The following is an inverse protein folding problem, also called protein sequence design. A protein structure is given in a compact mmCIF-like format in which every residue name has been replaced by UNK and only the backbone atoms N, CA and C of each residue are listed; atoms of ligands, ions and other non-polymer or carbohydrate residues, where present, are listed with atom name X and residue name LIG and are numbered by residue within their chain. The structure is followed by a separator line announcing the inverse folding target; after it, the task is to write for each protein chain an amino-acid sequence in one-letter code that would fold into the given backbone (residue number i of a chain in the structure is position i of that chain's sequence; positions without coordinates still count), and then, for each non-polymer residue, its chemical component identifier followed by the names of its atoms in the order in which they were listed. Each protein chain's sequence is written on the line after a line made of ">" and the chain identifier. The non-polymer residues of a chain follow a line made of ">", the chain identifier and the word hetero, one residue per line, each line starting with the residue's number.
data_IF_250226767346
#
_entry.id   IF_250226767346
#
_cell.length_a   1.000
_cell.length_b   1.000
_cell.length_c   1.000
_cell.angle_alpha   90.00
_cell.angle_beta   90.00
_cell.angle_gamma   90.00
#
_symmetry.space_group_name_H-M   'P 1'
#
loop_
_entity.id
_entity.type
_entity.pdbx_description
1 polymer ?
#
# COMPACT_ATOMS: atom_id res chain seq x y z
N UNK A 1 9.96 -23.76 58.86
CA UNK A 1 8.95 -23.21 57.96
C UNK A 1 9.62 -22.56 57.04
N UNK A 2 10.07 -22.83 55.96
CA UNK A 2 10.73 -22.74 55.07
C UNK A 2 9.78 -21.89 53.97
N UNK A 3 9.60 -20.50 53.61
CA UNK A 3 9.28 -19.80 52.78
C UNK A 3 10.02 -19.74 51.50
N UNK A 4 9.28 -19.97 50.45
CA UNK A 4 9.15 -20.04 49.10
C UNK A 4 8.94 -19.04 48.52
N UNK A 5 10.34 -18.07 48.01
CA UNK A 5 10.00 -17.10 46.92
C UNK A 5 9.95 -17.59 45.96
N UNK A 6 8.30 -17.27 45.22
CA UNK A 6 8.06 -17.17 43.77
C UNK A 6 8.83 -16.05 42.87
N UNK A 7 9.43 -16.05 42.50
CA UNK A 7 10.22 -15.06 41.62
C UNK A 7 9.27 -14.42 40.70
N UNK A 8 7.96 -14.20 39.80
CA UNK A 8 7.63 -14.01 38.72
C UNK A 8 8.52 -12.81 37.85
N UNK A 9 8.92 -14.28 36.75
CA UNK A 9 9.63 -13.55 36.04
C UNK A 9 8.77 -13.23 34.70
N UNK A 10 8.29 -11.58 34.76
CA UNK A 10 7.80 -10.69 33.48
C UNK A 10 8.99 -11.41 32.20
N UNK A 11 8.09 -12.22 31.21
CA UNK A 11 8.76 -12.01 30.35
C UNK A 11 8.55 -11.27 29.42
N UNK A 12 8.78 -10.00 29.49
CA UNK A 12 8.90 -9.07 28.27
C UNK A 12 9.36 -9.69 27.02
N UNK A 13 8.01 -10.03 25.96
CA UNK A 13 7.98 -10.16 24.87
C UNK A 13 9.62 -9.62 24.41
N UNK A 14 10.63 -9.40 24.04
CA UNK A 14 11.06 -8.52 23.20
C UNK A 14 10.97 -8.58 21.75
N UNK A 15 10.34 -6.87 21.23
CA UNK A 15 10.13 -6.93 20.03
C UNK A 15 11.55 -6.97 19.24
N UNK A 16 11.31 -8.19 18.83
CA UNK A 16 12.31 -8.64 17.45
C UNK A 16 12.17 -7.19 16.44
N UNK A 17 13.06 -6.34 16.31
CA UNK A 17 13.35 -5.94 15.29
C UNK A 17 13.64 -7.17 13.97
N UNK A 18 13.14 -7.30 12.89
CA UNK A 18 13.39 -8.02 11.86
C UNK A 18 14.15 -7.02 10.70
N UNK A 19 15.56 -7.22 10.69
CA UNK A 19 16.07 -7.11 9.44
C UNK A 19 16.16 -7.78 8.22
N UNK A 20 16.36 -6.93 7.33
CA UNK A 20 16.35 -7.73 5.74
C UNK A 20 17.37 -8.99 5.86
N UNK A 21 18.67 -8.86 5.66
CA UNK A 21 19.11 -9.85 6.42
C UNK A 21 19.03 -11.43 6.69
N UNK A 22 17.70 -11.21 7.27
CA UNK A 22 17.20 -12.67 8.06
C UNK A 22 16.06 -13.00 6.70
N UNK A 23 16.33 -12.55 5.99
CA UNK A 23 15.45 -13.49 4.57
C UNK A 23 16.61 -13.43 3.26
N UNK A 24 16.21 -14.72 2.58
CA UNK A 24 17.11 -15.23 1.44
C UNK A 24 16.36 -13.63 0.06
N UNK A 25 17.76 -13.19 0.00
CA UNK A 25 17.94 -12.47 -1.31
C UNK A 25 17.75 -13.16 -2.50
N UNK A 26 16.71 -13.10 -2.94
CA UNK A 26 16.17 -13.55 -4.36
C UNK A 26 15.60 -12.89 -5.25
N UNK A 27 16.32 -11.45 -5.80
CA UNK A 27 15.79 -11.43 -7.01
C UNK A 27 17.68 -10.77 -7.11
N UNK A 28 17.28 -10.64 -8.84
CA UNK A 28 18.66 -9.78 -9.51
C UNK A 28 18.10 -8.22 -9.76
N UNK A 29 19.24 -7.53 -10.01
CA UNK A 29 18.94 -6.47 -10.30
C UNK A 29 19.08 -6.45 -12.04
N UNK A 30 18.04 -5.53 -12.56
CA UNK A 30 17.78 -5.72 -13.94
C UNK A 30 17.20 -4.12 -14.47
N UNK A 31 18.11 -3.79 -15.59
CA UNK A 31 18.08 -2.38 -16.07
C UNK A 31 17.36 -2.55 -16.89
N UNK A 32 15.73 -2.32 -16.84
CA UNK A 32 14.46 -2.46 -18.08
C UNK A 32 14.00 -0.94 -18.27
N UNK A 33 14.47 0.07 -17.50
CA UNK A 33 14.47 1.44 -18.19
C UNK A 33 15.64 2.14 -18.02
N UNK A 34 16.25 2.16 -19.65
CA UNK A 34 17.49 3.21 -19.39
C UNK A 34 17.83 4.07 -18.59
N UNK A 35 18.89 4.49 -17.81
CA UNK A 35 19.17 5.58 -16.89
C UNK A 35 18.25 6.20 -16.19
N UNK A 36 17.39 4.56 -15.41
CA UNK A 36 16.89 4.73 -13.96
C UNK A 36 17.22 3.76 -13.36
N UNK A 37 16.75 3.69 -11.77
CA UNK A 37 17.30 2.59 -11.13
C UNK A 37 17.47 1.27 -11.40
N UNK A 38 17.65 0.31 -11.52
CA UNK A 38 17.31 -0.93 -11.69
C UNK A 38 15.99 -1.44 -11.05
N UNK A 39 15.67 -2.45 -11.60
CA UNK A 39 14.44 -3.32 -11.04
C UNK A 39 14.78 -4.23 -10.41
N UNK A 40 14.05 -4.86 -9.14
CA UNK A 40 15.23 -6.31 -8.17
C UNK A 40 14.02 -7.39 -8.66
N UNK A 41 14.28 -7.99 -10.11
CA UNK A 41 13.23 -9.14 -10.40
C UNK A 41 13.80 -10.39 -9.99
N UNK A 42 12.52 -10.95 -9.53
CA UNK A 42 12.72 -12.36 -8.59
C UNK A 42 13.00 -13.36 -9.26
N UNK A 43 14.38 -14.16 -9.49
CA UNK A 43 14.86 -14.92 -9.88
C UNK A 43 14.36 -16.53 -10.66
N UNK A 44 15.02 -17.33 -11.23
CA UNK A 44 14.32 -17.85 -11.94
C UNK A 44 13.28 -17.72 -13.01
N UNK A 45 12.78 -16.53 -12.88
CA UNK A 45 11.81 -16.36 -14.21
C UNK A 45 12.43 -15.17 -15.34
N UNK A 46 11.77 -15.03 -16.64
CA UNK A 46 12.43 -14.13 -17.30
C UNK A 46 10.66 -13.29 -17.06
N UNK A 47 11.07 -11.30 -17.56
CA UNK A 47 10.10 -10.52 -17.03
C UNK A 47 10.27 -9.63 -18.34
N UNK A 48 8.99 -9.22 -18.89
CA UNK A 48 8.72 -8.58 -19.86
C UNK A 48 8.28 -7.10 -19.44
N UNK A 49 8.70 -6.03 -19.22
CA UNK A 49 7.75 -4.87 -18.92
C UNK A 49 6.93 -4.37 -19.67
N UNK A 50 5.47 -4.14 -19.14
CA UNK A 50 4.36 -3.75 -20.01
C UNK A 50 3.79 -2.56 -19.48
N UNK A 51 4.02 -2.42 -18.78
CA UNK A 51 3.54 -0.59 -18.24
C UNK A 51 4.75 -0.63 -17.24
N UNK A 52 4.69 1.12 -17.00
CA UNK A 52 5.98 2.06 -15.82
C UNK A 52 5.50 3.32 -16.11
N UNK A 53 5.34 4.01 -15.17
CA UNK A 53 5.88 5.23 -14.76
C UNK A 53 7.27 5.69 -13.53
N UNK A 54 8.30 6.37 -14.54
CA UNK A 54 9.36 6.96 -14.21
C UNK A 54 9.39 8.59 -13.66
N UNK A 55 8.55 8.59 -13.92
CA UNK A 55 8.01 10.26 -13.39
C UNK A 55 8.73 11.47 -13.77
N UNK A 56 9.25 11.33 -14.93
CA UNK A 56 10.30 12.03 -16.27
C UNK A 56 9.44 13.44 -16.24
N UNK A 57 8.04 13.62 -16.06
CA UNK A 57 7.85 15.25 -16.57
C UNK A 57 7.74 16.00 -15.33
N UNK A 58 7.01 17.00 -15.60
CA UNK A 58 7.09 18.17 -14.50
C UNK A 58 5.43 18.17 -13.59
N UNK A 59 4.34 17.55 -14.37
CA UNK A 59 3.40 17.19 -14.26
C UNK A 59 2.80 15.58 -14.28
N UNK A 60 1.82 15.16 -13.52
CA UNK A 60 1.39 13.78 -13.42
C UNK A 60 0.84 13.44 -14.75
N UNK A 61 1.06 12.27 -15.31
CA UNK A 61 0.60 11.74 -16.30
C UNK A 61 -1.02 11.83 -16.28
N UNK A 62 -1.62 12.00 -16.53
CA UNK A 62 -2.99 11.84 -15.97
C UNK A 62 -3.56 10.53 -17.20
N UNK A 63 -2.76 10.26 -18.36
CA UNK A 63 -3.03 9.47 -19.18
C UNK A 63 -2.89 8.08 -18.75
N UNK A 64 -2.34 7.66 -17.08
CA UNK A 64 -1.81 6.52 -16.57
C UNK A 64 -2.45 6.50 -15.25
N UNK A 65 -2.64 8.11 -14.56
CA UNK A 65 -3.02 8.49 -13.15
C UNK A 65 -4.15 8.99 -13.22
N UNK A 66 -4.92 8.94 -12.23
CA UNK A 66 -6.58 9.47 -11.60
C UNK A 66 -6.36 9.66 -10.10
N UNK A 67 -6.67 10.83 -9.83
CA UNK A 67 -7.00 11.32 -8.34
C UNK A 67 -8.15 10.25 -7.68
N UNK A 68 -7.85 9.41 -6.48
CA UNK A 68 -9.06 8.82 -6.33
C UNK A 68 -9.81 9.83 -4.81
N UNK A 69 -10.90 10.83 -5.12
CA UNK A 69 -11.15 11.60 -4.54
C UNK A 69 -12.18 11.19 -3.42
N UNK A 70 -12.77 10.25 -3.29
CA UNK A 70 -13.89 9.58 -3.13
C UNK A 70 -13.89 8.08 -2.19
N UNK A 71 -12.86 8.21 -1.49
CA UNK A 71 -12.26 6.79 -0.87
C UNK A 71 -13.63 6.93 0.41
N UNK A 72 -14.18 5.36 0.39
CA UNK A 72 -15.16 5.06 1.89
C UNK A 72 -16.38 5.65 1.65
N UNK A 73 -16.85 6.06 0.44
CA UNK A 73 -18.30 7.20 0.17
C UNK A 73 -18.46 8.12 1.63
N UNK A 74 -17.15 8.91 1.86
CA UNK A 74 -17.22 9.37 2.98
C UNK A 74 -16.57 10.45 2.82
N UNK A 75 -17.41 11.94 2.48
CA UNK A 75 -16.85 13.47 2.21
C UNK A 75 -15.63 13.08 1.16
N UNK A 76 -15.61 13.64 0.02
CA UNK A 76 -14.81 14.23 -0.59
C UNK A 76 -13.97 15.27 -0.58
N UNK A 77 -14.13 15.54 0.84
CA UNK A 77 -13.01 16.94 1.29
C UNK A 77 -11.52 16.08 1.85
N UNK A 78 -11.43 15.28 2.06
CA UNK A 78 -10.47 14.63 2.48
C UNK A 78 -9.33 14.51 1.54
N UNK A 79 -9.71 13.79 0.60
CA UNK A 79 -8.51 13.57 -0.97
C UNK A 79 -8.35 14.69 -1.30
N UNK A 80 -7.25 14.84 -1.74
CA UNK A 80 -6.91 16.10 -2.41
C UNK A 80 -7.49 15.88 -4.35
N UNK A 81 -7.54 16.77 -4.40
CA UNK A 81 -7.74 16.97 -6.00
C UNK A 81 -6.48 17.79 -7.21
N UNK A 82 -6.44 17.76 -7.90
CA UNK A 82 -5.17 18.16 -9.31
C UNK A 82 -5.02 19.59 -8.23
N UNK A 83 -6.07 20.66 -8.32
CA UNK A 83 -5.85 22.09 -8.20
C UNK A 83 -5.24 22.06 -6.22
N UNK A 84 -5.26 21.31 -5.75
CA UNK A 84 -4.84 21.19 -4.03
C UNK A 84 -3.12 21.46 -4.24
N UNK A 85 -2.64 20.78 -5.01
CA UNK A 85 -1.18 21.11 -5.26
C UNK A 85 -0.82 19.81 -4.14
N UNK A 86 -1.35 18.54 -3.77
CA UNK A 86 -0.76 17.61 -2.85
C UNK A 86 0.24 16.69 -3.83
N UNK A 87 0.27 16.84 -4.67
CA UNK A 87 1.30 15.81 -5.97
C UNK A 87 1.86 17.18 -6.70
N UNK A 88 3.19 16.60 -6.55
CA UNK A 88 4.21 17.09 -7.19
C UNK A 88 5.27 16.17 -8.37
N UNK A 89 5.40 16.48 -9.16
CA UNK A 89 6.39 15.69 -10.10
C UNK A 89 7.41 16.42 -10.53
N UNK A 90 8.57 15.92 -10.10
CA UNK A 90 10.05 16.74 -9.93
C UNK A 90 11.37 15.87 -10.45
N UNK A 91 12.26 16.26 -11.15
CA UNK A 91 13.32 15.50 -10.59
C UNK A 91 13.64 14.21 -10.57
N UNK A 92 12.06 13.54 -11.81
CA UNK A 92 12.03 12.22 -11.86
C UNK A 92 11.68 11.60 -10.50
N UNK A 93 10.74 12.31 -10.20
CA UNK A 93 10.20 11.52 -8.62
C UNK A 93 8.77 12.11 -8.86
N UNK A 94 7.53 11.23 -8.00
CA UNK A 94 6.48 11.84 -7.84
C UNK A 94 6.57 12.39 -5.94
N UNK A 95 6.17 13.24 -5.61
CA UNK A 95 5.81 13.14 -4.07
C UNK A 95 4.46 13.61 -3.56
N UNK A 96 3.83 12.69 -2.64
CA UNK A 96 2.50 12.71 -2.42
C UNK A 96 2.78 13.74 -1.07
N UNK A 97 2.19 14.79 -0.79
CA UNK A 97 2.12 15.66 0.67
C UNK A 97 0.83 15.75 1.13
N UNK A 98 1.08 15.39 2.92
CA UNK A 98 -0.43 16.17 3.42
C UNK A 98 -0.11 17.55 3.50
N UNK A 99 -1.48 17.96 3.17
CA UNK A 99 -1.62 20.08 3.38
C UNK A 99 -2.64 19.99 4.43
N UNK A 100 -2.21 21.05 5.32
CA UNK A 100 -3.50 21.83 6.13
C UNK A 100 -4.11 22.97 5.07
N UNK A 101 -5.31 22.82 5.17
CA UNK A 101 -6.43 23.79 4.11
C UNK A 101 -6.24 25.37 5.82
N UNK A 102 -7.07 26.24 4.36
CA UNK A 102 -7.05 27.32 5.59
C UNK A 102 -8.44 27.42 6.93
N UNK A 103 -9.29 26.10 6.65
CA UNK A 103 -10.01 25.72 7.39
C UNK A 103 -9.19 24.74 8.39
N UNK A 104 -8.04 24.60 8.75
CA UNK A 104 -7.37 23.54 10.08
C UNK A 104 -7.65 21.91 9.40
N UNK A 105 -8.35 22.02 8.19
CA UNK A 105 -8.38 20.33 7.52
C UNK A 105 -7.21 19.90 6.87
N UNK A 106 -7.10 18.70 7.34
CA UNK A 106 -5.88 18.16 6.36
C UNK A 106 -6.17 17.39 5.19
N UNK A 107 -5.35 17.31 4.10
CA UNK A 107 -5.87 16.65 2.51
C UNK A 107 -4.27 15.84 2.76
N UNK A 108 -4.39 14.67 1.99
CA UNK A 108 -4.10 13.83 1.36
C UNK A 108 -4.14 13.28 -0.19
N UNK A 109 -3.54 13.16 -1.21
CA UNK A 109 -3.83 12.59 -2.34
C UNK A 109 -3.31 11.39 -2.37
N UNK A 110 -4.63 10.62 -2.92
CA UNK A 110 -4.43 9.12 -3.40
C UNK A 110 -3.95 9.01 -5.25
N UNK A 111 -3.29 8.85 -5.45
CA UNK A 111 -3.22 7.59 -7.41
C UNK A 111 -4.18 6.75 -7.47
N UNK A 112 -4.43 6.23 -8.45
CA UNK A 112 -4.82 5.26 -9.05
C UNK A 112 -4.46 5.23 -10.46
N UNK A 113 -3.99 3.67 -11.01
CA UNK A 113 -4.11 4.17 -12.23
C UNK A 113 -5.61 2.61 -12.52
N UNK A 114 -6.62 3.18 -12.14
CA UNK A 114 -8.50 3.01 -11.88
C UNK A 114 -9.08 4.25 -12.29
N UNK A 115 -9.75 4.23 -12.09
CA UNK A 115 -10.96 5.15 -12.49
C UNK A 115 -12.17 4.60 -11.10
N UNK A 116 -11.91 4.19 -10.21
CA UNK A 116 -12.71 4.20 -9.29
C UNK A 116 -12.74 5.55 -8.47
N UNK A 117 -13.82 6.31 -8.47
CA UNK A 117 -13.94 7.59 -8.29
C UNK A 117 -14.66 7.93 -6.43
N UNK A 118 -15.50 6.55 -5.81
CA UNK A 118 -15.81 6.73 -5.03
C UNK A 118 -17.10 5.43 -4.65
N UNK A 119 -16.74 4.75 -3.65
CA UNK A 119 -17.41 3.61 -2.60
C UNK A 119 -19.09 4.28 -2.73
N UNK A 120 -19.89 3.51 -3.10
CA UNK A 120 -21.00 3.72 -2.94
C UNK A 120 -21.41 2.66 -1.65
N UNK A 121 -21.80 3.47 -0.17
CA UNK A 121 -22.46 2.58 0.58
C UNK A 121 -23.89 2.13 -0.30
N UNK A 122 -24.02 0.36 -0.23
CA UNK A 122 -25.11 -0.01 -0.90
C UNK A 122 -26.31 0.64 0.41
N UNK A 123 -26.86 1.08 -0.29
CA UNK A 123 -28.30 1.69 0.15
C UNK A 123 -29.26 0.59 1.10
N UNK A 124 -29.67 -0.62 0.15
CA UNK A 124 -30.34 -1.87 0.91
C UNK A 124 -29.80 -2.75 1.46
N UNK A 125 -28.37 -2.34 1.60
CA UNK A 125 -27.62 -3.13 2.84
C UNK A 125 -26.63 -2.34 3.52
N UNK A 126 -27.39 -1.31 4.03
CA UNK A 126 -25.65 -0.37 5.07
C UNK A 126 -24.98 -0.74 5.92
N UNK A 127 -25.27 -2.10 6.20
CA UNK A 127 -23.92 -3.06 6.53
C UNK A 127 -22.83 -3.59 5.73
N UNK A 128 -23.40 -3.70 4.05
CA UNK A 128 -22.47 -4.14 3.00
C UNK A 128 -22.30 -2.92 2.87
N UNK A 129 -20.55 -3.13 2.44
CA UNK A 129 -19.92 -2.27 1.50
C UNK A 129 -19.19 -2.44 0.28
N UNK A 130 -19.03 -1.67 -0.79
CA UNK A 130 -19.22 -1.55 -2.13
C UNK A 130 -20.02 -2.58 -2.93
N UNK A 131 -20.74 -0.70 -2.98
CA UNK A 131 -21.81 -1.32 -4.25
C UNK A 131 -20.92 -0.42 -5.44
N UNK A 132 -20.83 -1.22 -7.15
CA UNK A 132 -20.44 -0.94 -8.18
C UNK A 132 -21.49 0.50 -8.21
N UNK A 133 -20.22 1.54 -7.91
CA UNK A 133 -20.53 2.71 -8.50
C UNK A 133 -20.48 2.50 -9.83
N UNK A 134 -20.61 3.48 -10.73
CA UNK A 134 -20.59 3.64 -12.11
C UNK A 134 -18.93 3.28 -12.67
N UNK A 135 -19.26 2.27 -13.54
CA UNK A 135 -17.27 1.12 -13.65
C UNK A 135 -17.31 2.22 -15.09
N UNK A 136 -16.03 2.65 -14.50
CA UNK A 136 -15.41 3.71 -15.38
C UNK A 136 -14.47 2.46 -15.97
N UNK A 137 -13.78 2.96 -17.38
CA UNK A 137 -12.99 1.93 -17.89
C UNK A 137 -11.36 2.20 -17.26
N UNK A 138 -10.76 1.46 -16.29
CA UNK A 138 -9.18 1.70 -15.44
C UNK A 138 -8.04 2.27 -17.00
N UNK A 139 -7.24 3.25 -16.69
CA UNK A 139 -5.95 3.41 -17.39
C UNK A 139 -5.22 2.31 -17.60
N UNK A 140 -5.18 2.00 -16.43
CA UNK A 140 -4.34 0.45 -16.59
C UNK A 140 -4.66 -0.53 -15.86
N UNK A 141 -5.08 -1.66 -15.60
CA UNK A 141 -5.65 -2.44 -14.77
C UNK A 141 -4.62 -4.45 -15.72
N UNK A 142 -4.15 -4.72 -15.11
CA UNK A 142 -3.17 -6.14 -15.07
C UNK A 142 -3.64 -7.08 -14.28
N UNK A 143 -3.26 -8.10 -14.61
CA UNK A 143 -3.51 -9.74 -14.26
C UNK A 143 -2.24 -10.73 -13.87
N UNK A 144 -1.77 -10.73 -13.03
CA UNK A 144 -0.67 -11.50 -12.81
C UNK A 144 0.59 -10.55 -13.18
N UNK A 145 1.74 -11.54 -12.84
CA UNK A 145 3.03 -10.65 -13.20
C UNK A 145 3.72 -9.45 -12.31
N UNK A 146 4.62 -9.24 -12.48
CA UNK A 146 5.62 -8.69 -10.91
C UNK A 146 5.54 -7.21 -11.30
N UNK A 147 4.97 -6.79 -9.71
CA UNK A 147 4.25 -5.20 -9.65
C UNK A 147 5.81 -4.95 -9.03
N UNK A 148 6.23 -3.47 -9.00
CA UNK A 148 7.20 -2.93 -8.35
C UNK A 148 7.06 -1.64 -8.15
N UNK A 149 7.31 -1.36 -6.92
CA UNK A 149 7.57 0.29 -6.51
C UNK A 149 8.61 0.60 -6.03
N UNK A 150 9.41 1.19 -6.56
CA UNK A 150 10.79 2.08 -6.00
C UNK A 150 10.45 3.34 -5.00
N UNK A 151 10.26 3.51 -3.65
CA UNK A 151 9.66 4.39 -2.80
C UNK A 151 10.74 4.70 -1.76
N UNK A 152 10.48 6.03 -1.23
CA UNK A 152 11.23 6.43 0.09
C UNK A 152 10.14 6.91 1.05
N UNK A 153 9.92 6.13 2.36
CA UNK A 153 9.31 6.89 3.27
C UNK A 153 9.14 8.14 3.78
N UNK A 154 7.79 8.14 4.56
CA UNK A 154 8.12 9.77 5.40
C UNK A 154 8.52 8.87 6.85
N UNK A 155 9.13 10.00 7.43
CA UNK A 155 9.84 10.10 8.43
C UNK A 155 9.64 10.16 9.93
N UNK A 156 8.35 11.02 9.88
CA UNK A 156 7.30 11.91 10.91
C UNK A 156 6.29 10.96 11.11
N UNK A 157 5.77 10.76 12.65
CA UNK A 157 4.52 10.23 12.58
C UNK A 157 3.18 10.93 12.27
N UNK A 158 2.21 10.05 12.44
CA UNK A 158 1.08 10.79 11.71
C UNK A 158 0.64 10.13 10.19
N UNK A 159 1.03 9.37 9.12
CA UNK A 159 1.18 9.43 7.88
C UNK A 159 0.96 8.04 7.76
N UNK A 160 0.08 7.78 6.40
CA UNK A 160 -0.35 6.39 6.39
C UNK A 160 0.10 6.14 4.72
N UNK A 161 1.46 5.72 4.51
CA UNK A 161 1.61 5.90 2.85
C UNK A 161 1.63 4.38 2.60
N UNK A 162 1.12 4.45 1.10
CA UNK A 162 0.96 2.72 0.63
C UNK A 162 0.97 2.73 -0.55
N UNK A 163 1.74 1.33 -1.54
CA UNK A 163 1.55 0.97 -2.48
C UNK A 163 0.80 -0.71 -2.66
N UNK A 164 -0.22 -0.46 -3.20
CA UNK A 164 -1.24 -1.33 -3.32
C UNK A 164 -2.19 -1.50 -4.61
N UNK A 165 -2.74 -2.51 -4.29
CA UNK A 165 -4.25 -3.22 -5.95
C UNK A 165 -5.17 -3.23 -5.36
N UNK A 166 -6.10 -2.84 -5.95
CA UNK A 166 -7.59 -3.34 -6.11
C UNK A 166 -8.25 -3.51 -7.36
N UNK A 167 -9.51 -3.99 -6.84
CA UNK A 167 -10.33 -4.00 -8.51
C UNK A 167 -11.68 -3.20 -8.29
N UNK A 168 -12.64 -2.95 -8.79
CA UNK A 168 -13.64 -2.72 -9.19
C UNK A 168 -15.25 -3.60 -8.99
N UNK A 169 -14.37 -4.96 -8.92
CA UNK A 169 -15.61 -5.94 -8.78
C UNK A 169 -15.27 -6.38 -7.56
N UNK A 170 -13.93 -5.89 -5.97
CA UNK A 170 -14.17 -6.39 -4.70
C UNK A 170 -15.38 -6.00 -4.09
N UNK A 171 -16.06 -7.65 -3.54
CA UNK A 171 -17.20 -7.96 -2.85
C UNK A 171 -18.87 -8.04 -3.65
N UNK A 172 -18.04 -7.58 -4.66
CA UNK A 172 -19.22 -8.32 -6.03
C UNK A 172 -19.63 -9.64 -5.78
N UNK A 173 -19.27 -10.61 -5.19
CA UNK A 173 -19.55 -12.30 -4.66
C UNK A 173 -18.29 -12.22 -3.64
N UNK A 174 -18.61 -13.44 -2.89
CA UNK A 174 -18.02 -13.90 -2.02
C UNK A 174 -16.70 -14.96 -2.60
N UNK A 175 -16.28 -14.68 -3.68
CA UNK A 175 -15.32 -15.76 -4.84
C UNK A 175 -14.28 -14.20 -5.01
N UNK A 176 -13.15 -14.48 -3.70
CA UNK A 176 -11.71 -13.45 -4.25
C UNK A 176 -11.43 -13.75 -5.81
N UNK A 177 -11.64 -15.04 -6.25
CA UNK A 177 -10.93 -15.51 -7.54
C UNK A 177 -11.65 -14.89 -8.74
N UNK A 178 -12.83 -14.79 -8.39
CA UNK A 178 -13.71 -13.90 -9.42
C UNK A 178 -14.31 -12.17 -8.78
N UNK A 179 -14.44 -11.66 -7.70
CA UNK A 179 -14.72 -10.55 -7.11
C UNK A 179 -13.25 -9.71 -7.38
N UNK A 180 -11.89 -10.34 -7.29
CA UNK A 180 -10.91 -10.12 -6.95
C UNK A 180 -10.63 -9.33 -5.32
N UNK A 181 -9.53 -8.52 -4.54
CA UNK A 181 -9.24 -8.45 -3.55
C UNK A 181 -8.67 -7.26 -3.52
N UNK A 182 -8.01 -6.59 -2.49
CA UNK A 182 -7.49 -5.46 -2.38
C UNK A 182 -6.43 -6.29 -1.57
N UNK A 183 -4.88 -5.70 -2.34
CA UNK A 183 -3.94 -5.95 -2.06
C UNK A 183 -2.34 -4.78 -1.88
N UNK A 184 -2.92 -4.86 -0.32
CA UNK A 184 -1.76 -3.91 -0.28
C UNK A 184 -0.24 -4.48 -0.05
N UNK A 185 0.56 -3.99 -1.06
CA UNK A 185 1.98 -4.75 -1.09
C UNK A 185 2.90 -4.18 -0.11
N UNK A 186 2.66 -2.71 0.32
CA UNK A 186 3.12 -2.36 1.61
C UNK A 186 2.19 -1.09 2.03
N UNK A 187 2.03 -0.93 3.39
CA UNK A 187 1.89 0.11 3.76
C UNK A 187 2.76 0.56 5.13
N UNK A 188 2.90 2.08 5.08
CA UNK A 188 3.45 2.26 6.00
C UNK A 188 2.92 3.19 6.76
N UNK A 189 2.39 3.07 8.36
CA UNK A 189 1.78 4.14 9.10
C UNK A 189 2.60 5.06 9.58
N UNK A 190 3.46 4.40 11.08
CA UNK A 190 4.28 5.38 11.26
C UNK A 190 5.97 5.23 11.62
N UNK A 191 6.70 5.84 11.97
CA UNK A 191 8.29 5.70 12.09
C UNK A 191 8.09 4.36 12.26
N UNK A 192 8.63 3.34 11.80
CA UNK A 192 9.09 2.15 12.84
C UNK A 192 7.93 0.83 11.96
N UNK A 193 7.28 1.33 11.15
CA UNK A 193 5.54 0.44 10.88
C UNK A 193 5.42 0.35 9.86
N UNK A 194 5.92 -1.05 8.94
CA UNK A 194 5.93 -1.18 7.86
C UNK A 194 5.09 -2.77 8.03
N UNK A 195 3.91 -2.78 7.34
CA UNK A 195 3.26 -3.88 7.07
C UNK A 195 3.70 -4.09 5.48
N UNK A 196 3.77 -5.22 5.25
CA UNK A 196 3.79 -5.74 4.20
C UNK A 196 3.00 -7.17 3.73
N UNK A 197 2.44 -6.79 2.15
CA UNK A 197 1.10 -7.97 2.29
C UNK A 197 0.02 -7.93 3.28
N UNK A 198 -1.01 -7.25 3.28
CA UNK A 198 -2.06 -6.97 3.73
C UNK A 198 -3.10 -7.51 2.33
N UNK A 199 -4.49 -8.45 2.65
CA UNK A 199 -5.35 -9.14 1.59
C UNK A 199 -6.56 -8.45 2.27
N UNK A 200 -7.45 -8.10 1.78
CA UNK A 200 -8.98 -7.46 1.62
C UNK A 200 -9.86 -8.04 0.93
N UNK A 201 -10.86 -9.04 1.16
CA UNK A 201 -11.63 -9.59 0.21
C UNK A 201 -12.91 -9.53 0.97
N UNK A 202 -14.16 -10.01 -0.03
CA UNK A 202 -15.89 -10.26 0.50
C UNK A 202 -15.70 -8.81 0.30
N UNK A 203 -15.72 -7.61 0.17
CA UNK A 203 -16.06 -5.96 0.40
C UNK A 203 -15.52 -6.14 2.10
N UNK A 204 -16.17 -5.37 2.54
CA UNK A 204 -15.82 -4.25 3.53
C UNK A 204 -17.50 -4.10 4.12
N UNK A 205 -17.97 -5.55 3.60
CA UNK A 205 -19.53 -5.84 4.51
C UNK A 205 -19.29 -6.84 5.77
N UNK A 206 -20.92 -7.27 5.81
CA UNK A 206 -20.68 -8.58 7.28
C UNK A 206 -19.31 -10.04 6.59
N UNK A 207 -19.29 -9.84 5.62
CA UNK A 207 -18.62 -11.16 4.72
C UNK A 207 -17.04 -10.94 4.88
N UNK A 208 -16.78 -9.62 5.25
CA UNK A 208 -15.21 -8.87 4.78
C UNK A 208 -14.25 -10.01 5.27
N UNK A 209 -13.60 -10.21 4.86
CA UNK A 209 -11.96 -11.19 5.49
C UNK A 209 -11.14 -10.04 5.22
N UNK A 210 -9.77 -10.43 5.76
CA UNK A 210 -8.32 -9.73 5.93
C UNK A 210 -7.30 -10.45 6.51
N UNK A 211 -6.49 -10.42 6.08
CA UNK A 211 -5.42 -10.90 6.63
C UNK A 211 -3.84 -10.18 6.15
N UNK A 212 -2.19 -10.53 7.27
CA UNK A 212 -1.75 -10.22 6.78
C UNK A 212 -0.59 -11.35 6.50
N UNK A 213 0.02 -11.36 5.52
CA UNK A 213 1.45 -12.45 5.30
C UNK A 213 2.31 -12.18 6.56
N UNK A 214 1.96 -13.91 7.30
CA UNK A 214 2.86 -13.52 8.82
C UNK A 214 4.14 -13.34 8.33
N UNK A 215 5.43 -12.50 8.90
CA UNK A 215 6.21 -12.56 8.96
C UNK A 215 6.95 -14.23 8.34
N UNK A 216 7.62 -14.58 6.88
CA UNK A 216 8.37 -15.39 7.18
C UNK A 216 8.22 -16.84 7.80
N UNK A 217 7.35 -18.04 7.39
CA UNK A 217 7.08 -19.16 8.24
C UNK A 217 6.51 -19.37 9.44
N UNK A 218 5.79 -18.67 10.19
CA UNK A 218 4.68 -18.31 10.97
C UNK A 218 3.43 -18.92 10.26
N UNK A 219 2.73 -19.98 10.45
CA UNK A 219 1.43 -20.44 9.83
C UNK A 219 0.20 -19.80 10.71
N UNK A 220 0.42 -18.64 11.96
CA UNK A 220 -0.70 -18.24 12.72
C UNK A 220 -0.84 -16.84 12.16
N UNK A 221 -1.68 -16.37 11.67
CA UNK A 221 -2.40 -14.65 11.29
C UNK A 221 -2.02 -14.22 12.77
N UNK A 222 -1.11 -13.40 12.68
CA UNK A 222 -1.22 -12.34 13.81
C UNK A 222 -1.80 -11.01 13.72
N UNK A 223 -2.88 -10.74 13.88
CA UNK A 223 -3.50 -9.26 14.13
C UNK A 223 -2.96 -8.40 14.52
N UNK A 224 -1.78 -9.07 15.91
CA UNK A 224 -1.44 -7.75 16.55
C UNK A 224 0.32 -8.16 15.99
N UNK A 225 0.50 -8.73 15.62
CA UNK A 225 1.74 -8.78 14.79
C UNK A 225 2.69 -7.48 13.99
N UNK A 226 2.69 -6.43 14.32
CA UNK A 226 3.82 -5.38 13.97
C UNK A 226 4.81 -5.82 13.25
N UNK A 227 4.89 -6.04 12.42
CA UNK A 227 6.31 -6.27 11.83
C UNK A 227 6.43 -5.17 11.80
N UNK A 228 7.55 -4.64 12.84
CA UNK A 228 8.94 -3.77 12.72
C UNK A 228 10.26 -3.96 11.55
N UNK A 229 9.66 -3.65 10.70
CA UNK A 229 11.10 -3.70 9.63
C UNK A 229 11.74 -2.47 9.95
N UNK A 230 13.36 -2.91 10.28
CA UNK A 230 14.23 -1.93 10.56
C UNK A 230 14.27 -1.29 9.73
N UNK A 231 13.68 -0.61 8.75
CA UNK A 231 14.32 0.41 7.06
C UNK A 231 14.95 1.89 7.27
N UNK A 232 15.31 1.93 6.72
CA UNK A 232 16.49 3.33 6.94
C UNK A 232 15.45 3.81 6.32
N UNK A 233 14.33 4.67 6.45
CA UNK A 233 13.56 5.55 5.79
C UNK A 233 14.19 6.95 5.48
N UNK A 234 15.50 7.03 5.34
CA UNK A 234 16.17 7.66 4.55
C UNK A 234 16.58 7.84 3.32
N UNK A 235 16.36 6.28 2.42
CA UNK A 235 16.95 5.80 1.66
C UNK A 235 15.81 5.18 0.81
N UNK A 236 15.89 4.77 -0.68
CA UNK A 236 15.06 4.34 -1.61
C UNK A 236 14.72 2.81 -0.54
N UNK A 237 13.25 2.40 -0.89
CA UNK A 237 13.19 0.79 -0.58
C UNK A 237 12.51 0.41 -1.79
N UNK A 238 12.77 -0.80 -2.25
CA UNK A 238 12.30 -1.54 -3.29
C UNK A 238 10.99 -2.21 -3.06
N UNK A 239 9.61 -2.39 -3.08
CA UNK A 239 8.72 -3.44 -2.66
C UNK A 239 7.96 -4.17 -3.93
N UNK A 240 8.12 -5.42 -4.11
CA UNK A 240 7.74 -6.01 -5.01
C UNK A 240 6.27 -7.00 -4.76
N UNK A 241 6.15 -7.29 -5.90
CA UNK A 241 4.59 -8.63 -5.42
C UNK A 241 4.53 -9.68 -6.74
N UNK A 242 5.47 -10.59 -6.59
CA UNK A 242 5.06 -11.39 -7.52
C UNK A 242 3.64 -11.92 -7.40
N UNK A 243 2.67 -12.10 -8.67
CA UNK A 243 1.30 -12.65 -8.77
C UNK A 243 1.42 -13.70 -9.99
N UNK A 244 0.81 -14.86 -9.13
CA UNK A 244 0.88 -15.82 -10.10
C UNK A 244 -0.89 -16.64 -9.89
N UNK A 245 -1.44 -17.20 -10.99
CA UNK A 245 -2.46 -18.10 -10.77
C UNK A 245 -2.46 -18.75 -9.18
N UNK A 246 -1.35 -19.41 -8.59
CA UNK A 246 -1.45 -20.22 -7.34
C UNK A 246 -0.64 -19.13 -6.07
N UNK A 247 -1.15 -17.81 -6.54
CA UNK A 247 -0.74 -17.53 -5.09
C UNK A 247 0.17 -16.03 -5.52
N UNK A 248 0.43 -15.19 -4.31
CA UNK A 248 0.93 -14.14 -4.26
C UNK A 248 2.72 -13.93 -3.20
N UNK A 249 3.95 -13.72 -4.06
CA UNK A 249 5.27 -13.69 -3.39
C UNK A 249 5.63 -12.57 -3.40
N UNK A 250 6.01 -11.80 -2.14
CA UNK A 250 6.01 -11.01 -1.63
C UNK A 250 7.66 -10.43 -1.39
N UNK A 251 8.65 -9.69 -1.92
CA UNK A 251 9.92 -8.80 -1.83
C UNK A 251 10.09 -7.80 -1.48
N UNK A 252 10.79 -6.94 -0.70
CA UNK A 252 11.46 -5.81 0.02
C UNK A 252 12.71 -5.95 -0.33
N UNK A 253 13.33 -4.54 -0.95
CA UNK A 253 14.84 -5.02 -1.71
C UNK A 253 15.38 -6.24 -2.30
N UNK A 254 14.98 -6.87 -2.99
CA UNK A 254 15.07 -8.05 -3.79
C UNK A 254 15.30 -9.17 -2.23
N UNK A 255 14.57 -9.01 -1.16
CA UNK A 255 14.61 -10.37 -0.29
C UNK A 255 13.22 -10.82 -0.39
N UNK A 256 13.17 -12.05 -0.54
CA UNK A 256 12.03 -12.91 -0.65
C UNK A 256 11.17 -13.01 1.25
N UNK A 257 9.98 -12.28 1.07
CA UNK A 257 9.26 -12.12 2.03
C UNK A 257 8.74 -13.01 2.82
N UNK A 258 7.82 -13.99 1.90
CA UNK A 258 6.73 -15.17 2.02
C UNK A 258 6.54 -14.98 1.06
N UNK A 259 5.27 -16.02 0.67
CA UNK A 259 4.43 -16.49 0.02
C UNK A 259 2.51 -16.72 0.27
N UNK A 260 1.46 -16.20 -0.46
CA UNK A 260 0.26 -16.78 0.04
C UNK A 260 -0.28 -17.06 -1.27
N UNK A 261 -1.13 -18.12 -0.65
CA UNK A 261 -2.01 -18.70 -1.51
C UNK A 261 -3.70 -18.95 -1.41
N UNK A 262 -3.75 -18.25 -0.30
CA UNK A 262 -5.54 -17.69 0.08
C UNK A 262 -5.74 -16.67 -0.70
N UNK A 263 -7.15 -16.56 -1.09
CA UNK A 263 -8.06 -15.57 -1.76
C UNK A 263 -6.94 -15.07 -2.89
N UNK A 264 -6.73 -15.93 -4.03
CA UNK A 264 -5.84 -15.45 -5.17
C UNK A 264 -6.93 -14.50 -6.05
N UNK A 265 -6.61 -13.37 -6.60
CA UNK A 265 -7.51 -13.00 -7.33
C UNK A 265 -7.09 -13.14 -8.79
N UNK A 266 -8.34 -13.48 -9.77
CA UNK A 266 -8.12 -14.29 -11.25
C UNK A 266 -8.72 -13.13 -12.41
N UNK A 267 -9.23 -11.88 -11.96
CA UNK A 267 -9.22 -10.82 -12.78
C UNK A 267 -8.23 -10.03 -12.30
N UNK A 268 -8.41 -8.82 -13.38
CA UNK A 268 -7.08 -7.71 -13.58
C UNK A 268 -8.03 -6.80 -12.16
N UNK A 269 -6.91 -6.17 -11.50
CA UNK A 269 -6.93 -5.06 -10.97
C UNK A 269 -5.72 -4.02 -11.50
N UNK A 270 -5.86 -2.65 -10.79
CA UNK A 270 -5.32 -1.54 -10.54
C UNK A 270 -4.44 -1.07 -9.94
N UNK A 271 -3.47 -0.38 -10.10
CA UNK A 271 -2.44 0.09 -8.84
C UNK A 271 -2.46 1.44 -8.50
N UNK A 272 -1.98 1.68 -6.71
CA UNK A 272 -2.57 2.98 -6.21
C UNK A 272 -1.26 2.93 -5.70
N UNK A 273 -1.03 4.25 -5.46
CA UNK A 273 0.26 4.77 -4.44
C UNK A 273 -0.79 6.15 -3.81
N UNK A 274 0.16 5.93 -2.60
CA UNK A 274 -1.34 7.04 -1.52
C UNK A 274 -0.84 7.60 -0.03
N UNK A 275 -1.02 8.39 0.08
CA UNK A 275 -0.43 8.73 1.43
C UNK A 275 -1.82 9.24 1.93
N UNK A 276 -1.80 8.90 3.33
CA UNK A 276 -3.21 9.36 3.82
C UNK A 276 -2.82 9.90 5.27
N UNK A 277 -3.53 10.38 6.23
CA UNK A 277 -3.71 11.35 7.47
C UNK A 277 -3.58 10.18 8.15
N UNK A 278 -3.20 9.64 9.37
CA UNK A 278 -3.60 8.32 10.24
C UNK A 278 -4.44 8.82 11.02
N UNK A 279 -4.45 10.04 11.50
CA UNK A 279 -4.70 10.42 12.79
C UNK A 279 -6.25 11.26 12.13
N UNK A 280 -6.42 11.72 10.98
CA UNK A 280 -7.64 12.40 10.50
C UNK A 280 -8.69 11.35 10.98
N UNK A 281 -8.66 9.94 10.82
CA UNK A 281 -9.73 9.09 11.03
C UNK A 281 -9.62 9.46 12.84
N UNK A 282 -9.26 9.42 13.45
CA UNK A 282 -9.56 9.68 15.02
C UNK A 282 -10.06 10.98 15.25
N UNK A 283 -9.14 12.07 14.82
CA UNK A 283 -9.62 13.17 14.86
C UNK A 283 -10.73 14.13 14.76
N UNK A 284 -11.44 12.95 13.26
CA UNK A 284 -12.96 13.68 13.12
C UNK A 284 -13.88 13.89 13.49
N UNK A 285 -13.68 12.20 14.94
CA UNK A 285 -14.44 12.81 15.74
C UNK A 285 -15.16 13.65 17.02
N UNK A 286 -13.32 14.11 16.84
CA UNK A 286 -13.40 15.65 17.48
C UNK A 286 -13.22 16.79 17.28
N UNK A 287 -13.15 17.05 16.25
CA UNK A 287 -12.61 18.27 15.17
C UNK A 287 -11.36 19.13 15.66
N UNK A 288 -10.58 18.38 16.21
CA UNK A 288 -9.02 19.40 16.90
C UNK A 288 -8.37 19.23 16.03
N UNK A 289 -7.65 20.02 15.66
CA UNK A 289 -6.15 19.59 15.03
C UNK A 289 -5.46 18.75 16.30
N UNK A 290 -4.52 18.10 14.99
CA UNK A 290 -3.37 17.39 15.50
C UNK A 290 -1.89 17.76 15.46
N UNK A 291 -1.12 18.48 16.37
CA UNK A 291 0.00 18.63 16.45
C UNK A 291 0.84 18.04 15.77
N UNK A 292 0.81 16.58 15.66
CA UNK A 292 1.65 15.66 15.17
C UNK A 292 1.47 15.59 13.64
N UNK A 293 0.03 15.88 12.28
CA UNK A 293 0.05 16.14 11.46
C UNK A 293 0.50 17.38 11.12
N UNK A 294 0.06 18.58 12.10
CA UNK A 294 0.57 20.05 11.78
C UNK A 294 2.24 20.04 11.35
N UNK A 295 3.24 19.43 12.33
CA UNK A 295 4.50 18.91 12.12
C UNK A 295 4.68 18.58 10.79
N UNK A 296 4.39 17.52 10.76
CA UNK A 296 4.67 16.58 9.10
C UNK A 296 4.68 17.41 8.20
N UNK A 297 3.05 18.53 8.02
CA UNK A 297 2.95 18.89 7.20
C UNK A 297 3.70 20.38 6.95
N UNK A 298 4.40 20.77 7.97
CA UNK A 298 5.20 21.69 7.95
C UNK A 298 6.47 21.42 7.26
N UNK A 299 7.36 20.24 7.43
CA UNK A 299 8.64 19.74 7.39
C UNK A 299 8.23 19.44 6.03
N UNK A 300 7.49 19.01 4.88
CA UNK A 300 7.92 18.81 3.91
C UNK A 300 8.49 17.21 3.86
N UNK A 301 7.32 16.19 4.90
CA UNK A 301 8.24 14.93 4.62
C UNK A 301 6.70 13.97 3.96
N UNK A 302 7.88 14.02 2.46
CA UNK A 302 6.56 13.32 1.59
C UNK A 302 6.57 11.84 1.08
N UNK A 303 6.08 11.46 1.07
CA UNK A 303 5.89 9.54 0.29
C UNK A 303 6.18 10.48 -1.25
N UNK A 304 7.60 10.07 -1.46
CA UNK A 304 8.07 9.87 -2.63
C UNK A 304 8.43 8.52 -3.47
N UNK A 305 8.24 8.41 -4.90
CA UNK A 305 8.17 7.28 -5.32
C UNK A 305 8.96 7.60 -6.55
N UNK A 306 10.20 7.27 -6.82
CA UNK A 306 11.15 7.33 -7.68
C UNK A 306 10.27 6.42 -9.00
N UNK A 307 9.81 5.05 -8.97
CA UNK A 307 8.79 4.74 -9.87
C UNK A 307 7.90 3.70 -9.79
N UNK A 308 7.05 3.44 -10.61
CA UNK A 308 5.95 2.08 -10.76
C UNK A 308 6.08 1.50 -11.91
N UNK A 309 6.75 0.12 -11.61
CA UNK A 309 6.97 -0.80 -12.93
C UNK A 309 5.78 -1.81 -12.79
N UNK A 310 5.44 -2.65 -13.91
CA UNK A 310 5.04 -3.82 -13.97
C UNK A 310 4.99 -4.40 -15.06
N UNK A 311 5.06 -6.03 -14.54
CA UNK A 311 5.90 -6.92 -15.69
C UNK A 311 4.89 -8.24 -15.82
N UNK A 312 5.37 -8.25 -17.08
CA UNK A 312 4.60 -9.94 -17.61
C UNK A 312 6.13 -11.14 -17.00
N UNK A 313 5.30 -11.94 -17.06
CA UNK A 313 6.07 -13.05 -16.91
C UNK A 313 6.39 -14.11 -17.64
N UNK A 314 7.19 -14.06 -19.00
CA UNK A 314 7.56 -14.14 -19.60
C UNK A 314 7.95 -16.30 -19.69
N UNK A 315 7.43 -17.26 -20.53
CA UNK A 315 8.12 -18.39 -20.74
C UNK A 315 9.05 -18.62 -21.22
#
# INVERSE_FOLDING_TARGET
>A
MTTLLIAAGLCLAAQGHVTLDAYPLACKEATTVEGRAPSLLPEGKSFKLVWHDEFDGTTLDESKWSYRTNFWGRNAHWFAKPEDGCVEVKDGVVKLKVKKLPNGQFISPQLQTGELMWDVPNLENPKGFWYLGKRMKPKFAHRYGYYECRCRLQQLPGWWSAFWMQTEMQGACLDPGLAGIEQDIMESFDPGEIIVSSYHYNGYGPDYKGFHIPAAYDEKPRYDGKLTLDLDKTVYHTFGLLWEPDGYSIYIDGHFRGKNSKAVSHIPEFVLISTECKWYRKNRMTGQADPVLEQAAAANDDFTVDYVRVYDIVQ
#
